data_IF_158713969387
#
_entry.id   IF_158713969387
#
_cell.length_a   1.000
_cell.length_b   1.000
_cell.length_c   1.000
_cell.angle_alpha   90.00
_cell.angle_beta   90.00
_cell.angle_gamma   90.00
#
_symmetry.space_group_name_H-M   'P 1'
#
loop_
_entity.id
_entity.type
_entity.pdbx_description
1 polymer ?
#
# COMPACT_ATOMS: atom_id res chain seq x y z
N UNK A 1 5.89 -1.10 4.80
CA UNK A 1 4.73 0.21 4.85
C UNK A 1 3.40 -0.70 5.53
N UNK A 2 3.03 0.67 6.40
CA UNK A 2 1.39 -0.27 7.25
C UNK A 2 0.04 0.65 6.77
N UNK A 3 -0.57 0.29 5.97
CA UNK A 3 -1.91 0.93 6.02
C UNK A 3 -2.40 1.76 6.83
N UNK A 4 -1.97 2.88 7.45
CA UNK A 4 -2.66 3.83 8.68
C UNK A 4 -4.13 3.85 8.78
N UNK A 5 -4.64 4.68 7.44
CA UNK A 5 -5.79 4.90 7.42
C UNK A 5 -6.61 4.61 6.08
N UNK A 6 -7.80 4.24 6.22
CA UNK A 6 -9.16 4.18 5.24
C UNK A 6 -9.76 5.46 6.06
N UNK A 7 -10.14 6.43 4.80
CA UNK A 7 -11.33 7.56 4.74
C UNK A 7 -12.14 6.95 4.24
N UNK A 8 -13.59 6.94 4.38
CA UNK A 8 -14.52 6.99 3.51
C UNK A 8 -14.82 8.23 3.30
N UNK A 9 -15.22 8.87 2.06
CA UNK A 9 -15.55 9.91 1.54
C UNK A 9 -16.80 9.50 1.20
N UNK A 10 -17.89 10.01 2.11
CA UNK A 10 -19.12 10.58 1.48
C UNK A 10 -19.38 11.88 1.11
N UNK A 11 -19.03 11.79 -0.53
CA UNK A 11 -19.86 13.57 -0.98
C UNK A 11 -20.77 13.24 -1.69
N UNK A 12 -21.87 13.63 -1.32
CA UNK A 12 -23.43 13.04 -2.10
C UNK A 12 -23.09 13.96 -3.02
N UNK A 13 -22.50 15.23 -3.81
CA UNK A 13 -22.31 16.47 -4.82
C UNK A 13 -21.69 15.57 -6.05
N UNK A 14 -20.77 14.27 -5.83
CA UNK A 14 -20.09 13.90 -6.66
C UNK A 14 -20.88 12.94 -7.52
N UNK A 15 -22.62 12.87 -7.41
CA UNK A 15 -23.74 11.90 -8.27
C UNK A 15 -24.41 12.66 -9.31
N UNK A 16 -23.88 14.35 -9.15
CA UNK A 16 -25.06 14.80 -10.98
C UNK A 16 -24.57 15.15 -11.70
N UNK A 17 -24.77 13.89 -12.52
CA UNK A 17 -24.45 14.70 -14.21
C UNK A 17 -24.88 15.64 -15.00
N UNK A 18 -24.93 15.99 -15.61
CA UNK A 18 -25.03 16.88 -16.67
C UNK A 18 -26.85 17.03 -16.88
N UNK A 19 -27.49 16.58 -16.53
CA UNK A 19 -28.76 16.40 -17.13
C UNK A 19 -29.74 15.93 -15.47
N UNK A 20 -29.06 16.59 -14.40
CA UNK A 20 -29.71 16.25 -13.39
C UNK A 20 -30.60 15.06 -12.92
N UNK A 21 -30.56 14.16 -13.19
CA UNK A 21 -31.23 12.99 -13.20
C UNK A 21 -30.35 12.23 -11.97
N UNK A 22 -30.84 11.90 -11.01
CA UNK A 22 -30.44 11.27 -9.52
C UNK A 22 -29.86 9.97 -10.19
N UNK A 23 -28.46 9.65 -10.43
CA UNK A 23 -28.20 7.95 -10.91
C UNK A 23 -28.24 7.22 -9.40
N UNK A 24 -29.75 6.39 -9.47
CA UNK A 24 -29.98 5.57 -8.48
C UNK A 24 -28.78 4.29 -8.68
N UNK A 25 -27.88 4.26 -9.26
CA UNK A 25 -27.11 3.65 -9.42
C UNK A 25 -25.34 4.15 -9.42
N UNK A 26 -24.56 4.10 -8.27
CA UNK A 26 -23.27 4.15 -8.51
C UNK A 26 -22.75 3.69 -9.22
N UNK A 27 -22.70 3.81 -10.58
CA UNK A 27 -21.64 3.15 -11.69
C UNK A 27 -20.56 2.67 -11.15
N UNK A 28 -19.93 2.81 -10.21
CA UNK A 28 -18.66 2.51 -9.73
C UNK A 28 -18.25 1.70 -8.40
N UNK A 29 -19.35 1.46 -8.36
CA UNK A 29 -19.49 0.21 -6.40
C UNK A 29 -19.10 -1.00 -7.15
N UNK A 30 -19.16 -1.12 -8.30
CA UNK A 30 -18.60 -2.46 -9.22
C UNK A 30 -17.12 -2.72 -8.98
N UNK A 31 -16.58 -3.66 -8.47
CA UNK A 31 -15.21 -4.42 -8.30
C UNK A 31 -14.61 -4.96 -9.40
N UNK A 32 -14.90 -3.85 -10.83
CA UNK A 32 -14.19 -4.02 -11.78
C UNK A 32 -12.81 -3.09 -11.76
N UNK A 33 -12.16 -3.49 -11.08
CA UNK A 33 -10.34 -2.98 -11.66
C UNK A 33 -10.27 -2.42 -13.24
N UNK A 34 -10.13 -1.53 -13.57
CA UNK A 34 -9.67 -1.44 -15.19
C UNK A 34 -8.07 -1.94 -15.53
N UNK A 35 -7.10 -2.03 -14.80
CA UNK A 35 -6.23 -2.76 -14.45
C UNK A 35 -6.32 -4.36 -14.64
N UNK A 36 -7.27 -5.09 -15.19
CA UNK A 36 -7.46 -6.37 -14.62
C UNK A 36 -7.55 -6.98 -13.55
N UNK A 37 -7.62 -6.34 -11.78
CA UNK A 37 -6.96 -6.86 -11.08
C UNK A 37 -5.62 -6.82 -11.13
N UNK A 38 -4.48 -6.53 -11.42
CA UNK A 38 -3.21 -6.57 -11.40
C UNK A 38 -3.25 -5.60 -9.71
N UNK A 39 -2.12 -5.97 -9.18
CA UNK A 39 -1.87 -5.53 -7.67
C UNK A 39 -0.59 -4.65 -8.14
N UNK A 40 -0.55 -3.57 -6.93
CA UNK A 40 0.59 -3.06 -7.27
C UNK A 40 1.99 -3.33 -6.61
N UNK A 41 3.00 -2.70 -7.29
CA UNK A 41 4.21 -3.39 -7.48
C UNK A 41 5.02 -2.23 -6.44
N UNK A 42 5.95 -2.30 -5.79
CA UNK A 42 6.76 -1.80 -4.75
C UNK A 42 8.49 -2.57 -5.57
N UNK A 43 9.20 -1.84 -5.70
CA UNK A 43 10.25 -2.57 -6.06
C UNK A 43 11.38 -1.89 -5.37
N UNK A 44 12.24 -2.28 -4.62
CA UNK A 44 13.64 -1.60 -4.26
C UNK A 44 14.69 -1.82 -4.83
N UNK A 45 15.55 -0.94 -5.02
CA UNK A 45 16.79 -0.54 -5.61
C UNK A 45 17.83 -0.99 -4.81
N UNK A 46 18.91 -2.19 -4.83
CA UNK A 46 19.81 -2.04 -4.65
C UNK A 46 20.92 -1.86 -5.23
N UNK A 47 21.39 -0.71 -4.34
CA UNK A 47 22.69 0.23 -4.56
C UNK A 47 22.94 0.67 -6.32
N UNK A 48 21.80 0.46 -7.43
CA UNK A 48 22.09 0.71 -8.51
C UNK A 48 21.87 -0.56 -9.20
N UNK A 49 22.04 -1.82 -8.48
CA UNK A 49 22.94 -2.67 -10.11
C UNK A 49 21.10 -4.04 -9.81
N UNK A 50 20.53 -3.84 -9.29
CA UNK A 50 19.02 -4.68 -9.24
C UNK A 50 18.00 -4.07 -8.55
N UNK A 51 16.74 -4.50 -8.57
CA UNK A 51 15.57 -4.36 -8.37
C UNK A 51 15.09 -5.20 -7.58
N UNK A 52 14.73 -5.81 -6.36
CA UNK A 52 13.77 -6.49 -5.53
C UNK A 52 12.07 -6.08 -5.47
N UNK A 53 11.40 -7.26 -5.95
CA UNK A 53 9.79 -7.10 -5.49
C UNK A 53 9.51 -7.09 -4.09
N UNK A 54 9.01 -5.95 -3.48
CA UNK A 54 9.32 -6.09 -1.65
C UNK A 54 7.00 -6.08 -1.84
N UNK A 55 6.96 -6.04 -2.64
CA UNK A 55 5.34 -5.37 -2.74
C UNK A 55 4.64 -6.53 -1.32
N UNK A 56 4.23 -7.45 -1.35
CA UNK A 56 3.98 -8.28 -0.51
C UNK A 56 4.37 -8.28 0.90
N UNK A 57 5.68 -7.65 1.24
CA UNK A 57 6.24 -7.87 2.58
C UNK A 57 6.02 -6.37 3.30
N UNK A 58 6.32 -5.24 1.96
CA UNK A 58 6.24 -4.02 2.32
C UNK A 58 4.00 -3.16 2.55
N UNK A 59 3.18 -4.57 2.18
CA UNK A 59 2.10 -4.22 2.19
C UNK A 59 1.29 -3.30 0.83
N UNK A 60 2.53 -3.23 0.02
CA UNK A 60 2.04 -2.02 -1.49
C UNK A 60 1.27 -2.96 -2.48
N UNK A 61 1.18 -4.30 -2.31
CA UNK A 61 0.67 -5.99 -3.74
C UNK A 61 -1.08 -5.37 -3.01
N UNK A 62 -1.79 -4.06 -2.81
CA UNK A 62 -3.02 -3.93 -2.99
C UNK A 62 -3.63 -4.27 -4.48
N UNK A 63 -4.96 -5.03 -4.52
CA UNK A 63 -5.47 -4.92 -5.78
C UNK A 63 -6.29 -3.77 -5.70
N UNK A 64 -6.53 -3.01 -5.55
CA UNK A 64 -7.58 -2.04 -5.57
C UNK A 64 -6.78 -0.86 -7.29
N UNK A 65 -7.46 -0.54 -7.86
CA UNK A 65 -7.29 -0.27 -9.05
C UNK A 65 -6.56 1.38 -8.74
N UNK A 66 -5.22 1.55 -8.42
CA UNK A 66 -4.49 2.57 -7.85
C UNK A 66 -4.20 3.59 -9.26
N UNK A 67 -4.44 4.87 -8.99
CA UNK A 67 -4.24 6.02 -10.19
C UNK A 67 -3.24 7.46 -10.08
N UNK A 68 -3.06 7.38 -8.79
CA UNK A 68 -2.43 8.33 -8.33
C UNK A 68 -1.32 8.15 -7.07
N UNK A 69 -0.11 8.53 -7.17
CA UNK A 69 1.18 8.20 -6.08
C UNK A 69 1.57 9.55 -5.49
N UNK A 70 1.60 10.10 -4.12
CA UNK A 70 2.44 10.68 -3.57
C UNK A 70 3.27 10.49 -2.81
N UNK A 71 4.96 11.10 -2.79
CA UNK A 71 5.68 10.58 -1.74
C UNK A 71 5.55 11.83 -0.52
N UNK A 72 5.52 11.52 0.86
CA UNK A 72 5.42 12.57 1.72
C UNK A 72 6.13 11.84 3.14
N UNK A 73 6.42 12.38 3.88
CA UNK A 73 6.37 12.40 5.36
C UNK A 73 5.73 12.87 6.37
N UNK A 74 4.33 12.54 6.56
CA UNK A 74 3.30 12.85 7.26
C UNK A 74 3.55 13.19 8.76
N UNK A 75 4.22 12.31 9.06
CA UNK A 75 4.24 12.21 10.55
C UNK A 75 5.84 12.76 10.83
N UNK A 76 6.46 12.96 10.13
CA UNK A 76 7.94 13.15 10.35
C UNK A 76 8.77 12.71 11.24
N UNK A 77 9.14 11.11 10.42
CA UNK A 77 9.61 10.26 11.42
C UNK A 77 11.13 9.96 10.96
N UNK A 78 11.07 10.83 9.60
CA UNK A 78 12.00 10.98 8.59
C UNK A 78 12.32 9.72 7.55
N UNK A 79 10.98 8.68 7.40
CA UNK A 79 10.66 7.65 6.51
C UNK A 79 9.96 8.35 5.17
N UNK A 80 9.59 8.01 4.27
CA UNK A 80 9.41 8.38 3.59
C UNK A 80 7.68 7.13 3.19
N UNK A 81 6.78 8.61 3.57
CA UNK A 81 5.49 7.54 3.42
C UNK A 81 4.93 7.43 1.68
N UNK A 82 3.83 6.70 1.87
CA UNK A 82 3.01 7.11 0.47
C UNK A 82 1.43 7.43 0.76
N UNK A 83 0.81 8.28 -0.36
CA UNK A 83 -0.48 8.41 -0.56
C UNK A 83 -0.94 7.85 -1.75
N UNK A 84 -2.04 7.13 -1.81
CA UNK A 84 -2.26 6.32 -2.96
C UNK A 84 -3.83 6.49 -2.83
N UNK A 85 -4.30 7.22 -4.43
CA UNK A 85 -5.72 7.44 -4.59
C UNK A 85 -5.96 6.58 -5.59
N UNK A 86 -7.23 5.54 -5.18
CA UNK A 86 -7.70 4.33 -6.43
C UNK A 86 -8.81 5.02 -7.23
N UNK A 87 -9.48 4.29 -8.17
CA UNK A 87 -10.35 4.21 -9.17
C UNK A 87 -11.63 3.50 -8.40
N UNK A 88 -10.84 2.64 -7.48
CA UNK A 88 -11.82 1.66 -6.90
C UNK A 88 -11.67 1.59 -5.56
N UNK A 89 -12.59 0.93 -4.69
CA UNK A 89 -12.51 0.83 -2.94
C UNK A 89 -11.31 0.16 -2.60
N UNK A 90 -10.30 0.43 -1.44
CA UNK A 90 -10.75 2.25 -0.46
C UNK A 90 -10.32 3.33 -1.90
N UNK A 91 -10.89 4.45 -1.79
CA UNK A 91 -10.53 5.22 -2.63
C UNK A 91 -9.35 6.04 -2.47
N UNK A 92 -8.65 6.34 -1.04
CA UNK A 92 -7.48 6.57 -0.36
C UNK A 92 -7.12 5.50 0.49
N UNK A 93 -5.76 5.36 0.21
CA UNK A 93 -4.89 4.82 1.35
C UNK A 93 -3.62 5.40 1.60
N UNK A 94 -3.62 5.42 2.69
CA UNK A 94 -1.92 6.10 3.72
C UNK A 94 -1.54 4.89 3.99
N UNK A 95 0.05 4.47 3.07
CA UNK A 95 0.31 4.03 3.87
C UNK A 95 2.10 4.55 4.73
N UNK A 96 1.97 4.26 5.72
CA UNK A 96 3.23 4.27 6.69
C UNK A 96 4.35 3.54 6.62
N UNK A 97 5.63 4.17 6.54
CA UNK A 97 7.10 3.74 6.50
C UNK A 97 7.37 3.06 7.54
N UNK A 98 7.64 1.91 7.76
CA UNK A 98 7.63 1.09 9.52
C UNK A 98 8.81 -0.13 8.60
N UNK A 99 10.14 0.15 7.97
CA UNK A 99 11.05 -0.57 7.59
C UNK A 99 12.09 -0.22 8.85
N UNK A 100 12.21 -0.76 9.27
CA UNK A 100 13.21 -1.05 10.75
C UNK A 100 14.73 -0.77 10.28
N UNK A 101 15.42 0.10 10.94
CA UNK A 101 17.04 0.38 10.86
C UNK A 101 17.11 1.22 9.24
N UNK A 102 16.11 2.63 9.48
CA UNK A 102 16.14 3.60 8.31
C UNK A 102 17.61 4.30 8.76
N UNK A 103 17.97 4.58 7.79
CA UNK A 103 19.77 5.56 8.30
C UNK A 103 19.23 6.85 8.69
N UNK A 104 19.88 8.22 9.20
CA UNK A 104 19.84 9.33 8.80
C UNK A 104 19.04 9.70 8.04
N UNK A 105 18.61 10.92 8.41
CA UNK A 105 17.59 11.28 7.11
C UNK A 105 18.44 13.48 7.26
N UNK A 106 18.84 14.34 6.22
CA UNK A 106 18.41 15.64 6.24
C UNK A 106 17.30 16.24 5.26
N UNK A 107 16.49 16.96 5.60
CA UNK A 107 15.15 17.75 5.27
C UNK A 107 15.45 18.72 4.54
N UNK A 108 15.25 19.12 3.30
CA UNK A 108 15.50 20.62 2.84
C UNK A 108 14.22 21.05 1.98
N UNK A 109 13.77 22.30 2.32
CA UNK A 109 12.77 23.58 2.10
C UNK A 109 13.36 24.11 1.25
N UNK A 110 13.05 24.56 0.01
CA UNK A 110 13.48 25.68 -0.81
C UNK A 110 12.41 26.79 -1.08
N UNK A 111 12.77 27.95 -1.22
CA UNK A 111 11.84 29.32 -1.58
C UNK A 111 12.69 29.87 -2.65
N UNK A 112 12.35 30.31 -3.95
CA UNK A 112 12.99 30.95 -5.16
C UNK A 112 12.64 32.42 -5.14
N UNK A 113 13.12 33.14 -5.46
CA UNK A 113 13.49 34.35 -5.41
C UNK A 113 12.45 35.26 -6.32
N UNK A 114 11.67 34.56 -6.84
CA UNK A 114 10.41 35.13 -7.52
C UNK A 114 9.41 35.67 -6.72
N UNK A 115 9.24 37.13 -6.92
CA UNK A 115 8.24 37.89 -5.98
C UNK A 115 7.01 38.68 -7.21
N UNK A 116 5.83 38.98 -7.32
CA UNK A 116 4.98 39.52 -7.79
C UNK A 116 5.20 41.09 -8.67
N UNK A 117 6.34 41.10 -7.99
CA UNK A 117 6.97 42.64 -8.78
C UNK A 117 8.40 42.54 -9.27
N UNK A 118 9.11 41.32 -9.18
CA UNK A 118 10.18 41.35 -9.34
C UNK A 118 10.51 39.64 -9.86
N UNK A 119 10.17 39.27 -10.88
CA UNK A 119 10.17 37.91 -11.23
C UNK A 119 11.85 37.35 -12.36
N UNK A 120 11.77 38.35 -12.87
CA UNK A 120 13.10 38.88 -14.05
C UNK A 120 14.41 38.09 -13.18
N UNK A 121 15.02 37.20 -13.66
CA UNK A 121 16.57 36.54 -13.12
C UNK A 121 16.37 36.13 -11.85
N UNK A 122 15.24 35.44 -11.39
CA UNK A 122 14.77 34.90 -10.25
C UNK A 122 14.27 33.64 -10.52
N UNK A 123 14.43 32.50 -9.52
CA UNK A 123 14.09 31.01 -9.44
C UNK A 123 12.05 31.68 -9.35
N UNK A 124 11.05 30.20 -10.00
CA UNK A 124 9.69 31.10 -9.37
C UNK A 124 9.59 30.91 -7.71
N UNK A 125 8.84 30.97 -6.94
CA UNK A 125 8.93 31.34 -5.64
C UNK A 125 8.78 29.52 -5.30
N UNK A 126 8.11 29.06 -5.61
CA UNK A 126 8.38 27.49 -5.50
C UNK A 126 9.69 26.85 -5.21
N UNK A 127 10.42 27.27 -6.31
CA UNK A 127 11.94 26.67 -6.39
C UNK A 127 11.86 25.48 -7.33
N UNK A 128 11.27 25.80 -8.13
CA UNK A 128 11.20 24.38 -8.99
C UNK A 128 12.12 24.35 -9.85
N UNK A 129 13.23 23.42 -10.25
CA UNK A 129 14.07 23.28 -11.28
C UNK A 129 15.68 23.58 -10.18
N UNK A 130 15.31 23.80 -8.64
CA UNK A 130 16.32 24.13 -7.67
C UNK A 130 17.13 22.62 -7.69
N UNK A 131 18.32 22.49 -8.06
CA UNK A 131 18.95 20.89 -7.67
C UNK A 131 20.22 21.48 -6.05
N UNK A 132 19.57 20.32 -5.47
CA UNK A 132 20.05 20.31 -4.05
C UNK A 132 20.92 19.23 -4.23
N UNK A 133 22.40 19.40 -3.40
CA UNK A 133 23.36 18.72 -3.07
C UNK A 133 24.01 18.87 -2.03
N UNK A 134 23.46 16.98 -1.37
CA UNK A 134 24.20 16.86 -0.15
C UNK A 134 24.93 15.75 -0.05
N UNK A 135 26.32 16.53 0.77
CA UNK A 135 27.78 16.15 0.72
C UNK A 135 27.88 15.64 1.79
N UNK A 136 27.83 13.76 2.18
CA UNK A 136 28.02 12.95 3.57
C UNK A 136 28.99 12.13 3.22
N UNK A 137 29.56 11.87 4.23
CA UNK A 137 30.28 10.47 4.63
C UNK A 137 30.87 9.98 3.13
N UNK A 138 32.07 10.97 2.49
CA UNK A 138 32.20 11.04 1.29
C UNK A 138 31.61 10.96 0.14
N UNK A 139 30.29 11.32 0.37
CA UNK A 139 29.25 10.89 -0.84
C UNK A 139 28.36 12.02 -1.45
N UNK A 140 28.00 12.35 -2.68
CA UNK A 140 27.23 13.55 -3.16
C UNK A 140 25.92 12.56 -3.41
N UNK A 141 24.84 13.30 -2.87
CA UNK A 141 23.91 12.45 -2.87
C UNK A 141 22.61 14.06 -3.66
N UNK A 142 22.12 13.68 -4.95
CA UNK A 142 21.58 14.99 -5.55
C UNK A 142 20.14 14.41 -5.76
N UNK A 143 19.63 15.90 -5.22
CA UNK A 143 17.85 15.68 -5.56
C UNK A 143 17.53 17.08 -6.20
N UNK A 144 16.47 17.18 -7.04
CA UNK A 144 15.72 17.95 -7.90
C UNK A 144 14.59 18.47 -7.43
N UNK A 145 14.20 19.75 -7.13
CA UNK A 145 12.92 19.96 -6.90
C UNK A 145 12.24 20.16 -7.95
N UNK A 146 11.07 19.34 -8.13
CA UNK A 146 10.49 18.44 -9.29
C UNK A 146 9.12 19.10 -8.86
N UNK A 147 8.37 19.89 -9.92
CA UNK A 147 6.64 19.49 -10.26
C UNK A 147 6.33 18.61 -11.14
N UNK A 148 5.57 18.25 -11.47
CA UNK A 148 4.52 17.45 -12.26
C UNK A 148 4.76 16.08 -12.04
N UNK A 149 5.37 15.52 -10.94
CA UNK A 149 5.25 14.43 -10.54
C UNK A 149 4.42 13.69 -10.16
N UNK A 150 3.97 12.25 -10.94
CA UNK A 150 2.96 11.32 -10.59
C UNK A 150 1.87 11.57 -11.94
N UNK A 151 0.77 11.16 -11.94
CA UNK A 151 -0.78 11.36 -12.65
C UNK A 151 -1.36 12.34 -11.47
N UNK A 152 -2.05 13.42 -12.08
CA UNK A 152 -2.82 14.39 -10.97
C UNK A 152 -2.39 14.30 -9.60
N UNK A 153 -1.29 14.22 -8.83
CA UNK A 153 -0.57 14.38 -7.87
C UNK A 153 0.45 15.16 -7.73
N UNK A 154 1.10 15.54 -7.00
CA UNK A 154 2.91 16.21 -6.38
C UNK A 154 3.28 15.82 -5.30
N UNK A 155 4.28 15.40 -5.43
CA UNK A 155 5.41 15.02 -3.95
C UNK A 155 4.88 16.17 -3.44
N UNK A 156 5.67 16.10 -1.99
CA UNK A 156 5.59 16.51 -0.77
C UNK A 156 7.10 17.31 -1.50
N UNK A 157 7.38 18.86 -1.39
CA UNK A 157 8.10 19.99 -1.46
C UNK A 157 9.22 19.98 0.09
N UNK A 158 9.24 19.23 0.94
CA UNK A 158 10.06 19.01 1.62
C UNK A 158 11.15 17.83 1.03
N UNK A 159 12.20 17.87 0.74
CA UNK A 159 13.17 17.36 -0.12
C UNK A 159 13.94 16.10 1.12
N UNK A 160 13.79 14.77 1.44
CA UNK A 160 14.09 14.02 1.71
C UNK A 160 15.48 13.03 1.64
N UNK A 161 16.30 13.68 1.89
CA UNK A 161 17.58 13.12 1.54
C UNK A 161 18.36 12.16 3.00
N UNK A 162 18.15 10.72 2.62
CA UNK A 162 18.98 10.19 3.29
C UNK A 162 20.27 9.56 3.45
N UNK A 163 20.93 10.34 4.60
CA UNK A 163 22.88 10.37 4.70
C UNK A 163 23.50 9.21 5.32
N UNK A 164 22.60 8.12 5.66
CA UNK A 164 22.77 6.36 6.06
C UNK A 164 22.92 6.62 7.76
N UNK A 165 24.45 6.12 7.97
CA UNK A 165 24.50 5.91 9.71
C UNK A 165 25.31 7.55 9.73
N UNK A 166 25.53 8.61 8.95
CA UNK A 166 26.21 9.57 9.46
C UNK A 166 24.98 10.52 10.37
N UNK A 167 25.87 11.21 11.45
CA UNK A 167 25.06 12.15 12.38
C UNK A 167 25.28 13.79 11.57
N UNK A 168 25.37 13.93 10.57
CA UNK A 168 25.64 15.37 10.16
C UNK A 168 25.93 14.97 8.40
N UNK A 169 25.08 16.27 7.68
CA UNK A 169 25.36 16.32 6.58
C UNK A 169 26.65 17.51 6.50
N UNK A 170 27.91 17.17 5.82
CA UNK A 170 29.35 18.09 5.36
C UNK A 170 28.98 19.25 4.69
N UNK A 171 27.87 19.17 3.85
CA UNK A 171 27.34 20.09 3.02
C UNK A 171 25.93 19.65 2.74
N UNK A 172 25.29 20.89 2.55
CA UNK A 172 23.91 21.03 1.65
C UNK A 172 24.04 21.78 1.06
N UNK A 173 24.47 22.19 -0.38
CA UNK A 173 24.53 23.01 -1.94
C UNK A 173 22.97 22.86 -2.49
N UNK A 174 22.67 24.51 -2.75
CA UNK A 174 21.73 24.64 -3.75
C UNK A 174 22.37 25.47 -5.14
N UNK A 175 22.14 24.81 -6.30
CA UNK A 175 21.99 25.23 -7.25
C UNK A 175 20.54 25.59 -7.99
N UNK A 176 20.51 27.22 -8.18
CA UNK A 176 19.12 27.84 -8.70
C UNK A 176 19.26 27.64 -9.98
N UNK A 177 17.82 27.68 -11.21
CA UNK A 177 17.59 28.00 -12.26
C UNK A 177 17.94 28.84 -12.90
N UNK A 178 17.94 30.06 -11.71
CA UNK A 178 18.85 31.69 -12.06
C UNK A 178 19.88 31.64 -12.20
N UNK A 179 20.84 30.49 -12.22
CA UNK A 179 22.18 30.42 -11.62
C UNK A 179 23.07 31.10 -10.35
N UNK A 180 22.44 30.79 -9.51
CA UNK A 180 22.69 31.22 -8.23
C UNK A 180 22.92 30.43 -7.83
N UNK A 181 23.86 29.87 -6.62
CA UNK A 181 24.38 29.11 -5.62
C UNK A 181 24.16 29.72 -4.19
N UNK A 182 23.81 28.86 -3.43
CA UNK A 182 24.48 28.72 -1.82
C UNK A 182 24.46 27.39 -1.19
N UNK A 183 25.22 27.50 -0.28
CA UNK A 183 26.05 26.65 0.58
C UNK A 183 26.08 26.72 1.71
N UNK A 184 25.67 25.67 2.57
CA UNK A 184 25.71 25.72 4.01
C UNK A 184 26.53 24.23 4.72
N UNK A 185 27.48 24.21 5.85
CA UNK A 185 27.98 23.08 6.50
C UNK A 185 27.35 22.69 7.84
N UNK A 186 27.88 21.76 8.38
CA UNK A 186 27.55 20.92 9.22
C UNK A 186 26.14 20.81 9.69
N UNK A 187 25.21 20.50 8.74
CA UNK A 187 23.51 20.52 9.34
C UNK A 187 23.69 19.05 9.60
N UNK A 188 23.30 19.07 11.11
CA UNK A 188 22.66 18.17 11.80
C UNK A 188 21.35 17.08 11.26
N UNK A 189 21.97 15.32 11.45
CA UNK A 189 20.93 14.55 11.17
C UNK A 189 19.17 15.29 12.08
N UNK A 190 18.61 14.58 11.41
CA UNK A 190 16.93 14.80 11.47
C UNK A 190 16.58 16.64 11.81
N UNK A 191 17.67 17.08 10.46
CA UNK A 191 17.20 18.67 10.48
C UNK A 191 16.60 19.14 9.56
N UNK A 192 15.59 20.35 9.35
CA UNK A 192 15.40 20.99 8.61
C UNK A 192 16.20 21.77 7.69
N UNK A 193 16.20 21.92 6.57
CA UNK A 193 17.18 23.41 6.20
C UNK A 193 16.54 23.90 5.19
N UNK A 194 15.77 25.08 5.33
CA UNK A 194 14.60 26.32 4.62
C UNK A 194 16.10 27.06 3.90
N UNK A 195 15.97 27.11 2.50
CA UNK A 195 16.93 27.70 2.16
C UNK A 195 16.19 29.03 0.77
N UNK A 196 16.25 30.58 1.22
CA UNK A 196 15.62 31.25 0.47
C UNK A 196 16.47 32.00 -0.45
N UNK A 197 16.43 31.85 -1.64
CA UNK A 197 17.01 32.42 -2.72
C UNK A 197 17.56 33.86 -2.50
N UNK A 198 16.47 34.91 -2.18
CA UNK A 198 17.04 36.38 -2.17
C UNK A 198 17.88 36.63 -1.12
N UNK A 199 18.34 35.77 -0.12
CA UNK A 199 18.65 36.17 1.38
C UNK A 199 20.37 36.15 1.30
N UNK A 200 20.81 34.79 0.12
CA UNK A 200 21.80 35.10 -0.08
C UNK A 200 22.50 34.24 0.78
N UNK A 201 23.80 34.35 1.37
CA UNK A 201 24.41 34.07 2.70
C UNK A 201 23.60 33.59 4.02
N UNK A 202 22.80 35.19 3.83
CA UNK A 202 21.78 34.42 5.46
C UNK A 202 20.07 33.90 5.01
N UNK A 203 20.61 33.02 3.77
CA UNK A 203 19.12 33.06 3.59
C UNK A 203 18.85 30.97 4.16
N UNK A 204 19.85 30.68 5.23
CA UNK A 204 19.54 29.35 5.92
C UNK A 204 18.89 29.70 7.33
N UNK A 205 17.86 28.85 7.10
CA UNK A 205 17.10 28.44 8.52
C UNK A 205 17.19 27.38 8.75
N UNK A 206 17.76 26.79 9.77
CA UNK A 206 18.12 25.16 10.61
C UNK A 206 17.02 24.93 11.83
N UNK A 207 15.93 24.03 11.40
CA UNK A 207 15.35 23.48 12.86
C UNK A 207 15.02 22.02 12.64
N UNK A 208 14.55 21.77 13.87
CA UNK A 208 14.40 20.07 14.08
C UNK A 208 13.38 19.68 12.70
N UNK A 209 13.63 18.60 12.44
CA UNK A 209 12.59 18.52 11.61
C UNK A 209 11.80 17.00 12.25
N UNK A 210 12.75 16.03 13.04
CA UNK A 210 12.34 14.91 12.99
C UNK A 210 11.17 14.66 14.36
N UNK A 211 10.12 14.29 14.75
CA UNK A 211 9.14 14.17 15.21
C UNK A 211 9.28 12.90 16.19
N UNK A 212 9.44 13.25 17.84
CA UNK A 212 9.40 11.63 18.25
C UNK A 212 7.97 10.70 18.18
N UNK A 213 7.96 9.87 17.44
CA UNK A 213 6.42 9.20 16.85
C UNK A 213 6.49 7.57 18.03
N UNK A 214 5.60 8.09 18.99
CA UNK A 214 5.09 6.69 19.60
C UNK A 214 4.87 6.30 18.85
N UNK A 215 5.06 4.59 18.23
CA UNK A 215 4.39 3.64 17.87
C UNK A 215 3.19 3.47 18.33
N UNK A 216 1.72 3.75 16.67
CA UNK A 216 0.81 3.64 16.95
C UNK A 216 0.65 2.11 17.97
N UNK A 217 -0.52 1.79 18.95
CA UNK A 217 -0.51 0.37 19.63
C UNK A 217 -0.95 -0.67 18.52
N UNK A 218 -0.74 -1.73 18.01
CA UNK A 218 -1.98 -2.50 17.06
C UNK A 218 -3.38 -2.38 18.16
N UNK A 219 -3.86 -1.33 16.58
CA UNK A 219 -5.60 -1.55 16.66
C UNK A 219 -5.82 -3.33 16.85
N UNK A 220 -6.10 -4.08 18.12
CA UNK A 220 -6.26 -5.32 18.43
C UNK A 220 -7.95 -5.33 17.53
N UNK A 221 -7.54 -6.48 16.67
CA UNK A 221 -9.16 -6.65 15.73
C UNK A 221 -10.19 -6.91 17.19
N UNK A 222 -11.63 -6.83 16.65
CA UNK A 222 -11.92 -7.59 17.97
C UNK A 222 -12.56 -9.02 17.61
N UNK A 223 -12.44 -9.66 18.29
CA UNK A 223 -12.66 -10.97 18.50
C UNK A 223 -13.64 -11.30 18.16
N UNK A 224 -14.35 -12.21 17.21
CA UNK A 224 -14.91 -12.79 16.62
C UNK A 224 -15.62 -13.66 17.00
N UNK A 225 -16.67 -13.99 17.41
CA UNK A 225 -17.54 -14.74 17.99
C UNK A 225 -18.26 -16.19 16.91
N UNK A 226 -17.80 -15.52 15.22
CA UNK A 226 -18.41 -16.32 14.33
C UNK A 226 -17.36 -17.67 13.96
N UNK A 227 -17.12 -18.75 14.13
CA UNK A 227 -16.64 -19.98 14.09
C UNK A 227 -17.25 -20.79 12.86
N UNK A 228 -16.27 -20.81 12.04
CA UNK A 228 -16.39 -21.76 11.04
C UNK A 228 -15.95 -23.31 11.23
N UNK A 229 -17.45 -24.27 11.19
CA UNK A 229 -17.20 -25.05 11.79
C UNK A 229 -17.11 -26.18 10.61
N UNK A 230 -15.85 -26.18 9.78
CA UNK A 230 -15.21 -27.41 8.80
C UNK A 230 -14.37 -28.47 9.87
N UNK A 231 -14.67 -29.46 9.09
CA UNK A 231 -13.83 -30.74 9.61
C UNK A 231 -12.36 -30.39 9.29
N UNK A 232 -11.75 -30.23 10.16
CA UNK A 232 -10.06 -29.54 9.72
C UNK A 232 -9.49 -30.74 10.53
N UNK A 233 -8.17 -31.61 9.94
CA UNK A 233 -7.08 -32.05 10.48
C UNK A 233 -6.35 -31.07 11.28
N UNK A 234 -5.90 -31.92 12.42
CA UNK A 234 -5.07 -31.56 13.59
C UNK A 234 -3.56 -31.79 13.31
N UNK A 235 -3.09 -31.28 13.76
CA UNK A 235 -2.34 -29.81 14.49
C UNK A 235 -3.48 -28.75 13.40
N UNK A 236 -4.20 -27.67 13.52
CA UNK A 236 -4.44 -26.43 12.73
C UNK A 236 -3.25 -25.48 12.58
N UNK A 237 -3.20 -25.20 11.34
CA UNK A 237 -1.88 -23.90 11.12
C UNK A 237 -2.43 -22.73 12.11
N UNK A 238 -1.48 -22.01 11.84
CA UNK A 238 -1.89 -20.64 12.66
C UNK A 238 -3.24 -19.75 11.97
N UNK A 239 -3.40 -19.82 10.83
CA UNK A 239 -4.41 -19.48 9.73
C UNK A 239 -4.78 -20.15 8.45
N UNK A 240 -5.90 -20.26 8.62
CA UNK A 240 -6.98 -21.40 7.73
C UNK A 240 -7.46 -20.21 6.76
N UNK A 241 -7.18 -19.90 5.35
CA UNK A 241 -7.85 -19.11 4.23
C UNK A 241 -8.90 -20.74 3.60
N UNK A 242 -10.21 -19.80 3.62
CA UNK A 242 -10.66 -20.76 2.85
C UNK A 242 -11.39 -20.11 1.67
N UNK A 243 -11.35 -20.42 0.67
CA UNK A 243 -11.67 -19.54 -0.45
C UNK A 243 -13.13 -20.68 -1.12
N UNK A 244 -14.31 -19.86 -1.30
CA UNK A 244 -15.44 -20.48 -1.94
C UNK A 244 -15.36 -20.32 -3.37
N UNK A 245 -15.80 -21.76 -3.73
CA UNK A 245 -15.89 -21.89 -5.86
C UNK A 245 -16.56 -22.30 -5.97
N UNK A 246 -16.61 -22.20 -7.59
CA UNK A 246 -17.25 -23.22 -8.57
C UNK A 246 -15.94 -23.48 -9.75
N UNK A 247 -16.77 -24.94 -10.15
CA UNK A 247 -15.85 -25.48 -11.16
C UNK A 247 -16.12 -24.08 -12.48
N UNK A 248 -17.21 -23.71 -12.25
CA UNK A 248 -17.40 -23.19 -13.50
C UNK A 248 -17.31 -21.27 -12.98
N UNK A 249 -16.73 -21.20 -12.26
CA UNK A 249 -16.60 -19.50 -11.48
C UNK A 249 -15.70 -19.00 -12.40
N UNK A 250 -15.52 -17.85 -13.35
CA UNK A 250 -14.09 -17.68 -13.69
C UNK A 250 -13.07 -16.48 -13.20
N UNK A 251 -13.87 -16.12 -12.28
CA UNK A 251 -12.85 -15.42 -11.37
C UNK A 251 -11.97 -16.26 -10.48
N UNK A 252 -12.24 -17.19 -9.89
CA UNK A 252 -12.05 -18.43 -9.35
C UNK A 252 -11.02 -19.01 -9.58
N UNK A 253 -10.90 -19.22 -11.57
CA UNK A 253 -9.63 -19.59 -12.08
C UNK A 253 -8.97 -18.52 -12.08
N UNK A 254 -9.74 -17.16 -12.54
CA UNK A 254 -8.09 -15.63 -12.50
C UNK A 254 -7.62 -15.93 -11.46
N UNK A 255 -7.80 -16.15 -10.19
CA UNK A 255 -7.37 -15.91 -8.94
C UNK A 255 -6.30 -17.19 -8.39
N UNK A 256 -6.24 -18.03 -9.40
CA UNK A 256 -5.54 -19.09 -9.27
C UNK A 256 -3.69 -18.61 -9.40
N UNK A 257 -3.34 -17.82 -10.04
CA UNK A 257 -1.84 -17.29 -9.47
C UNK A 257 -1.96 -16.59 -8.22
N UNK A 258 -2.78 -16.27 -7.91
CA UNK A 258 -2.73 -15.33 -6.35
C UNK A 258 -2.66 -16.46 -5.64
N UNK A 259 -3.65 -17.33 -5.64
CA UNK A 259 -3.16 -18.77 -4.74
C UNK A 259 -1.89 -19.36 -4.41
N UNK A 260 -1.08 -19.11 -5.80
CA UNK A 260 -0.09 -19.64 -5.60
C UNK A 260 0.85 -19.05 -5.13
N UNK A 261 0.82 -17.52 -5.11
CA UNK A 261 1.84 -16.71 -5.02
C UNK A 261 1.59 -16.86 -2.99
N UNK A 262 0.14 -17.22 -2.81
CA UNK A 262 0.26 -16.95 -1.43
C UNK A 262 0.57 -18.25 -0.35
N UNK A 263 0.64 -19.38 -1.23
CA UNK A 263 1.15 -20.66 -1.12
C UNK A 263 2.42 -20.67 -0.79
N UNK A 264 3.12 -20.06 -1.93
CA UNK A 264 4.77 -19.71 -2.26
C UNK A 264 5.33 -18.98 -1.12
N UNK A 265 4.43 -17.79 -0.73
CA UNK A 265 4.89 -17.02 0.35
C UNK A 265 4.56 -17.08 1.63
N UNK A 266 3.65 -18.56 2.49
CA UNK A 266 3.43 -18.33 3.29
C UNK A 266 2.79 -20.05 3.75
N UNK A 267 3.42 -20.88 2.83
CA UNK A 267 3.43 -22.40 3.17
C UNK A 267 3.26 -22.83 4.75
N UNK A 268 4.56 -22.38 5.47
CA UNK A 268 4.71 -22.80 6.48
C UNK A 268 3.31 -22.07 7.45
N UNK A 269 3.15 -21.20 7.54
CA UNK A 269 1.66 -20.26 8.63
C UNK A 269 0.42 -20.46 8.24
N UNK A 270 0.19 -20.42 6.94
CA UNK A 270 -1.39 -20.73 6.66
C UNK A 270 -1.46 -22.24 5.45
N UNK A 271 -2.59 -22.36 6.21
CA UNK A 271 -3.30 -23.69 5.17
C UNK A 271 -3.97 -22.60 4.12
N UNK A 272 -3.83 -22.81 2.99
CA UNK A 272 -5.16 -22.72 1.54
C UNK A 272 -6.00 -23.84 1.47
N UNK A 273 -7.67 -23.47 1.41
CA UNK A 273 -8.59 -24.52 0.95
C UNK A 273 -9.58 -23.89 0.05
N UNK A 274 -9.82 -25.00 -0.94
CA UNK A 274 -10.71 -24.81 -1.64
C UNK A 274 -12.13 -25.47 -1.54
N UNK A 275 -13.33 -24.72 -0.96
CA UNK A 275 -14.40 -24.98 -0.51
C UNK A 275 -15.53 -24.79 -2.13
N UNK A 276 -15.66 -25.93 -2.44
CA UNK A 276 -16.89 -25.85 -3.33
C UNK A 276 -18.32 -25.79 -2.99
N UNK A 277 -19.02 -24.77 -3.33
CA UNK A 277 -20.51 -24.09 -2.33
C UNK A 277 -21.54 -24.35 -3.49
N UNK A 278 -21.15 -25.06 -4.29
CA UNK A 278 -22.48 -25.33 -5.69
C UNK A 278 -22.60 -27.01 -4.63
N UNK A 279 -23.97 -27.15 -4.15
CA UNK A 279 -24.24 -28.26 -4.03
C UNK A 279 -24.12 -29.25 -5.01
N UNK A 280 -24.38 -28.72 -6.21
CA UNK A 280 -25.10 -29.75 -7.55
C UNK A 280 -23.12 -30.03 -8.45
N UNK A 281 -22.08 -29.60 -7.53
CA UNK A 281 -20.91 -30.49 -8.04
C UNK A 281 -20.52 -31.76 -7.18
N UNK A 282 -20.57 -32.47 -7.49
CA UNK A 282 -19.96 -33.57 -6.83
C UNK A 282 -18.82 -34.03 -7.53
N UNK A 283 -18.10 -35.44 -7.10
CA UNK A 283 -16.45 -35.52 -6.66
C UNK A 283 -16.19 -35.98 -7.87
N UNK A 284 -16.60 -36.33 -8.94
CA UNK A 284 -16.42 -36.23 -10.45
C UNK A 284 -15.69 -34.92 -11.01
N UNK A 285 -16.99 -33.94 -10.69
CA UNK A 285 -16.74 -32.42 -11.30
C UNK A 285 -15.53 -31.69 -10.89
N UNK A 286 -15.19 -31.93 -9.29
CA UNK A 286 -14.03 -31.66 -8.79
C UNK A 286 -12.71 -32.32 -9.12
N UNK A 287 -12.62 -33.31 -9.15
CA UNK A 287 -11.43 -34.37 -9.57
C UNK A 287 -11.16 -33.71 -10.84
N UNK A 288 -11.67 -33.30 -12.01
CA UNK A 288 -11.85 -33.00 -13.25
C UNK A 288 -10.99 -31.91 -12.97
N UNK A 289 -11.74 -30.82 -12.50
CA UNK A 289 -10.91 -29.08 -12.24
C UNK A 289 -10.04 -29.42 -11.48
N UNK A 290 -9.17 -30.03 -10.53
CA UNK A 290 -8.49 -30.44 -10.05
C UNK A 290 -7.21 -30.79 -11.54
N UNK A 291 -7.48 -31.82 -11.86
CA UNK A 291 -6.33 -32.33 -12.66
C UNK A 291 -6.62 -30.98 -13.73
N UNK A 292 -6.99 -30.66 -14.45
CA UNK A 292 -7.31 -29.62 -15.19
C UNK A 292 -6.10 -28.50 -14.47
N UNK A 293 -6.62 -27.53 -13.56
CA UNK A 293 -6.31 -26.47 -13.04
C UNK A 293 -5.09 -26.22 -12.16
N UNK A 294 -4.97 -27.54 -11.44
CA UNK A 294 -3.99 -27.80 -10.41
C UNK A 294 -4.03 -26.76 -9.44
N UNK A 295 -4.97 -26.44 -9.04
CA UNK A 295 -4.67 -25.28 -7.60
C UNK A 295 -4.11 -25.74 -6.70
N UNK A 296 -3.01 -24.11 -6.07
CA UNK A 296 -2.44 -24.71 -5.72
C UNK A 296 -2.92 -24.68 -3.88
N UNK A 297 -4.05 -25.03 -3.36
CA UNK A 297 -5.16 -25.12 -2.46
C UNK A 297 -5.36 -26.57 -1.93
N UNK A 298 -5.99 -26.88 -0.82
CA UNK A 298 -6.44 -28.27 -0.79
C UNK A 298 -7.99 -28.24 -1.12
N UNK A 299 -8.45 -28.79 -2.31
CA UNK A 299 -9.83 -28.59 -2.87
C UNK A 299 -10.21 -29.67 -1.99
N UNK A 300 -11.32 -29.39 -0.87
CA UNK A 300 -12.51 -30.48 -0.42
C UNK A 300 -13.78 -30.75 -1.31
N UNK A 301 -12.97 -32.42 -1.86
CA UNK A 301 -13.51 -33.22 -2.85
C UNK A 301 -15.07 -33.89 -2.03
N UNK A 302 -14.64 -33.91 -0.84
CA UNK A 302 -15.54 -34.68 -0.11
C UNK A 302 -16.80 -33.71 1.07
N UNK A 303 -17.04 -32.65 1.01
CA UNK A 303 -17.88 -31.95 1.62
C UNK A 303 -19.13 -32.26 1.72
N UNK A 304 -19.38 -32.54 2.88
CA UNK A 304 -21.23 -33.18 3.03
C UNK A 304 -22.07 -31.53 2.93
N UNK A 305 -23.15 -31.39 2.56
CA UNK A 305 -23.77 -30.36 2.30
C UNK A 305 -24.47 -29.90 3.62
N UNK A 306 -24.58 -30.16 4.81
CA UNK A 306 -24.24 -29.19 5.89
C UNK A 306 -23.15 -28.25 5.67
N UNK A 307 -21.88 -28.93 5.39
CA UNK A 307 -20.57 -27.78 5.77
C UNK A 307 -20.65 -26.97 4.41
N UNK A 308 -21.22 -27.01 3.36
CA UNK A 308 -21.16 -26.10 2.27
C UNK A 308 -22.04 -25.02 2.43
N UNK A 309 -22.90 -25.17 3.51
CA UNK A 309 -23.61 -24.67 3.76
C UNK A 309 -23.32 -23.51 4.46
N UNK A 310 -22.62 -23.95 5.72
CA UNK A 310 -21.94 -23.17 6.91
C UNK A 310 -21.38 -21.96 6.22
N UNK A 311 -20.48 -22.48 4.92
CA UNK A 311 -19.95 -21.00 4.31
C UNK A 311 -20.50 -19.81 3.43
N UNK A 312 -21.41 -20.35 2.94
CA UNK A 312 -22.26 -19.42 2.28
C UNK A 312 -23.02 -18.49 3.00
N UNK A 313 -23.87 -19.40 4.56
CA UNK A 313 -24.21 -18.30 5.46
C UNK A 313 -23.25 -17.28 6.46
N UNK A 314 -21.98 -17.80 6.29
CA UNK A 314 -21.67 -16.94 6.69
C UNK A 314 -20.76 -16.20 6.08
N UNK A 315 -20.79 -16.22 4.62
CA UNK A 315 -19.94 -14.98 3.33
C UNK A 315 -21.50 -14.53 3.29
N UNK A 316 -22.53 -14.29 3.31
CA UNK A 316 -23.68 -13.72 3.55
C UNK A 316 -24.12 -12.94 4.18
N UNK A 317 -23.66 -13.03 5.31
CA UNK A 317 -23.51 -12.24 6.83
C UNK A 317 -22.65 -11.47 6.76
N UNK A 318 -21.36 -11.91 6.28
CA UNK A 318 -20.48 -11.13 6.58
C UNK A 318 -20.08 -10.03 5.44
N UNK A 319 -20.18 -10.14 4.32
CA UNK A 319 -20.20 -9.68 2.89
C UNK A 319 -21.85 -9.57 2.58
N UNK A 320 -22.56 -9.40 3.02
CA UNK A 320 -23.87 -9.43 1.81
C UNK A 320 -24.01 -9.92 0.87
N UNK A 321 -23.04 -11.18 0.41
CA UNK A 321 -23.38 -11.83 -0.60
C UNK A 321 -22.60 -13.21 -1.16
N UNK A 322 -22.52 -14.27 -1.86
CA UNK A 322 -22.31 -15.64 -1.75
C UNK A 322 -21.32 -15.87 -2.86
N UNK A 323 -21.43 -14.47 -4.31
CA UNK A 323 -20.45 -14.63 -5.24
C UNK A 323 -19.03 -15.05 -5.05
N UNK A 324 -18.82 -16.14 -5.98
CA UNK A 324 -17.53 -16.59 -5.70
C UNK A 324 -16.20 -15.80 -6.85
N UNK A 325 -14.98 -15.99 -6.44
CA UNK A 325 -14.06 -16.15 -5.53
C UNK A 325 -15.03 -15.05 -4.00
N UNK A 326 -14.66 -15.76 -2.79
CA UNK A 326 -15.24 -15.14 -1.69
C UNK A 326 -13.75 -15.76 -0.51
N UNK A 327 -13.90 -15.06 -0.04
CA UNK A 327 -12.42 -15.73 1.07
C UNK A 327 -12.90 -15.60 2.61
N UNK A 328 -13.03 -16.57 3.70
CA UNK A 328 -12.98 -16.29 4.71
C UNK A 328 -11.66 -16.79 5.64
N UNK A 329 -11.11 -16.50 6.11
CA UNK A 329 -9.54 -16.80 7.21
C UNK A 329 -10.07 -16.84 9.02
N UNK A 330 -9.45 -18.12 9.30
CA UNK A 330 -9.80 -18.79 10.73
C UNK A 330 -8.62 -18.12 11.72
N UNK A 331 -8.51 -18.69 12.65
CA UNK A 331 -7.44 -18.65 13.17
C UNK A 331 -7.04 -20.26 13.57
N UNK A 332 -6.43 -20.64 14.87
CA UNK A 332 -5.92 -21.94 15.12
C UNK A 332 -7.51 -22.50 16.16
N UNK A 333 -8.26 -21.78 16.16
CA UNK A 333 -9.72 -21.84 17.31
C UNK A 333 -10.85 -22.37 16.14
N UNK A 334 -10.33 -21.88 14.86
CA UNK A 334 -11.60 -22.06 13.80
C UNK A 334 -12.19 -21.18 13.81
N UNK A 335 -12.18 -19.75 14.63
CA UNK A 335 -12.95 -18.08 14.51
C UNK A 335 -12.52 -17.89 13.07
N UNK A 336 -13.38 -16.84 12.64
CA UNK A 336 -12.79 -16.08 11.51
C UNK A 336 -12.48 -14.53 11.88
N UNK A 337 -11.06 -14.42 11.43
CA UNK A 337 -10.79 -13.24 11.66
C UNK A 337 -11.01 -12.37 11.05
N UNK A 338 -11.00 -13.02 9.38
CA UNK A 338 -11.20 -12.10 8.22
C UNK A 338 -11.93 -12.59 7.54
N UNK A 339 -13.02 -11.70 6.54
CA UNK A 339 -13.52 -12.25 5.21
C UNK A 339 -13.92 -10.74 3.89
N UNK A 340 -13.46 -11.75 3.16
CA UNK A 340 -13.26 -10.17 1.73
C UNK A 340 -13.68 -11.20 0.85
N UNK A 341 -14.74 -10.62 -0.48
CA UNK A 341 -14.59 -11.06 -1.84
C UNK A 341 -13.23 -11.19 -2.27
N UNK A 342 -13.00 -12.25 -3.01
CA UNK A 342 -12.00 -12.34 -4.13
C UNK A 342 -11.13 -13.12 -2.93
N UNK A 343 -9.64 -13.22 -3.47
CA UNK A 343 -8.67 -14.12 -2.77
C UNK A 343 -7.89 -12.70 -2.05
N UNK A 344 -7.25 -12.68 -0.98
CA UNK A 344 -6.38 -12.18 0.04
C UNK A 344 -4.83 -12.06 -0.77
N UNK A 345 -4.77 -10.97 -0.37
CA UNK A 345 -2.91 -10.67 -0.91
C UNK A 345 -1.94 -11.37 -0.13
N UNK A 346 -0.63 -11.13 0.01
CA UNK A 346 0.53 -11.38 0.70
C UNK A 346 -0.08 -10.88 1.69
N UNK A 347 0.05 -9.52 1.36
CA UNK A 347 0.31 -8.32 2.64
C UNK A 347 -0.68 -8.30 3.51
N UNK A 348 -1.95 -8.53 3.21
CA UNK A 348 -2.96 -9.00 4.00
C UNK A 348 -3.05 -10.17 4.86
N UNK A 349 -2.56 -11.10 4.37
CA UNK A 349 -2.55 -12.12 5.08
C UNK A 349 -1.31 -12.10 6.25
N UNK A 350 -0.11 -11.40 6.10
CA UNK A 350 0.85 -11.63 6.57
C UNK A 350 0.67 -10.60 8.05
N UNK A 351 -0.32 -9.33 7.80
CA UNK A 351 -1.18 -8.32 8.54
C UNK A 351 -2.10 -9.21 9.47
N UNK A 352 -2.37 -10.25 8.86
CA UNK A 352 -3.49 -11.49 10.34
C UNK A 352 -2.39 -12.18 10.92
N UNK A 353 -1.35 -12.73 10.64
CA UNK A 353 -0.49 -13.73 11.04
C UNK A 353 -0.02 -12.81 12.30
N UNK A 354 -0.13 -11.37 12.32
CA UNK A 354 1.41 -10.37 12.94
C UNK A 354 0.05 -9.75 14.43
N UNK A 355 -1.22 -10.59 14.63
CA UNK A 355 -2.14 -10.07 15.20
C UNK A 355 -3.27 -11.39 15.76
#
# INVERSE_FOLDING_TARGET
MRQDRQLPFENEDFNRGAAGERLDRPYFRGSQAFSGSERNHLFMNKGGTEFRDLSGISGMDSLADGRVLSLLDYDRDGRTDLAVVNASSPLLQLFRNQVAKVGNVVAVRLTGGAMAKDFSGWTNRDGVGARVTVTTAGRKLVRENRYGEGFASQNSRTLLIGIGSATKADAVEVHWPSGRTQKTTDVAAGSLVTIHERLGDRGFSVTRYLRDIRAPMPVRAPKSDLRLAINEPQPRPRLTLYTAMTTTCPGCKRDLPQIARLRQALSQDVRLVGVPIDAKEGADKLSVYRQRYSPAYDLLTEVRAPQRGVMTTLLNKLLGTTATPATLVTNTQGFVVHAQQGVPTVSVMRKLLQN
#
